data_IF_571322282393
#
_entry.id   IF_571322282393
#
_cell.length_a   1.000
_cell.length_b   1.000
_cell.length_c   1.000
_cell.angle_alpha   90.00
_cell.angle_beta   90.00
_cell.angle_gamma   90.00
#
_symmetry.space_group_name_H-M   'P 1'
#
loop_
_entity.id
_entity.type
_entity.pdbx_description
1 polymer ?
#
# COMPACT_ATOMS: atom_id res chain seq x y z
N UNK A 1 49.59 6.98 -49.38
CA UNK A 1 48.97 5.99 -48.32
C UNK A 1 48.56 4.72 -49.32
N UNK A 2 49.24 3.27 -49.04
CA UNK A 2 48.76 2.26 -49.92
C UNK A 2 47.09 1.80 -49.65
N UNK A 3 45.83 1.69 -51.05
CA UNK A 3 44.55 1.10 -50.54
C UNK A 3 44.47 -0.30 -50.45
N UNK A 4 44.20 -0.77 -49.69
CA UNK A 4 44.25 -2.29 -49.11
C UNK A 4 42.44 -2.36 -49.26
N UNK A 5 41.63 -3.60 -50.24
CA UNK A 5 40.70 -3.92 -50.16
C UNK A 5 40.03 -4.59 -49.28
N UNK A 6 38.63 -4.25 -48.41
CA UNK A 6 38.13 -4.72 -47.61
C UNK A 6 37.59 -6.26 -47.62
N UNK A 7 37.07 -6.54 -49.19
CA UNK A 7 36.19 -7.58 -49.21
C UNK A 7 36.44 -8.79 -48.31
N UNK A 8 37.20 -8.98 -48.32
CA UNK A 8 37.53 -10.75 -47.62
C UNK A 8 37.58 -10.61 -45.97
N UNK A 9 37.81 -9.34 -45.41
CA UNK A 9 37.12 -9.02 -43.99
C UNK A 9 35.67 -8.87 -43.51
N UNK A 10 35.28 -8.51 -44.95
CA UNK A 10 33.76 -8.31 -44.90
C UNK A 10 32.92 -9.44 -45.09
N UNK A 11 33.80 -10.13 -45.92
CA UNK A 11 32.74 -11.66 -46.27
C UNK A 11 32.96 -12.64 -44.61
N UNK A 12 33.79 -12.51 -43.94
CA UNK A 12 34.35 -13.48 -43.06
C UNK A 12 33.31 -13.44 -41.79
N UNK A 13 33.19 -12.20 -41.20
CA UNK A 13 31.97 -11.30 -40.48
C UNK A 13 30.32 -11.64 -40.70
N UNK A 14 30.06 -11.47 -42.35
CA UNK A 14 28.69 -11.97 -43.11
C UNK A 14 28.18 -13.32 -42.53
N UNK A 15 29.71 -14.47 -42.84
CA UNK A 15 29.52 -15.75 -43.04
C UNK A 15 29.28 -16.35 -41.54
N UNK A 16 29.78 -15.66 -40.26
CA UNK A 16 29.61 -16.33 -39.22
C UNK A 16 28.61 -15.75 -38.40
N UNK A 17 27.82 -14.81 -39.09
CA UNK A 17 26.56 -13.89 -38.31
C UNK A 17 25.32 -15.27 -39.39
N UNK A 18 25.66 -15.20 -40.65
CA UNK A 18 24.67 -15.77 -40.75
C UNK A 18 24.47 -17.94 -40.94
N UNK A 19 26.08 -17.91 -39.71
CA UNK A 19 25.80 -19.30 -39.62
C UNK A 19 25.32 -19.89 -38.15
N UNK A 20 25.30 -18.68 -37.76
CA UNK A 20 24.84 -18.36 -36.19
C UNK A 20 22.74 -17.89 -36.37
N UNK A 21 22.44 -17.36 -37.36
CA UNK A 21 21.31 -17.53 -38.16
C UNK A 21 20.54 -18.35 -38.37
N UNK A 22 21.32 -19.66 -38.87
CA UNK A 22 20.49 -20.89 -39.52
C UNK A 22 19.45 -21.08 -38.56
N UNK A 23 18.42 -21.43 -39.10
CA UNK A 23 17.12 -22.02 -38.83
C UNK A 23 15.82 -21.15 -38.53
N UNK A 24 16.44 -19.36 -38.61
CA UNK A 24 15.68 -18.21 -38.41
C UNK A 24 14.66 -18.27 -39.67
N UNK A 25 12.98 -17.78 -39.59
CA UNK A 25 12.45 -17.75 -40.56
C UNK A 25 12.27 -16.57 -41.07
N UNK A 26 11.94 -16.67 -42.42
CA UNK A 26 12.14 -15.93 -43.83
C UNK A 26 13.66 -15.05 -43.47
N UNK A 27 13.73 -13.83 -44.15
CA UNK A 27 14.98 -13.08 -44.48
C UNK A 27 15.92 -12.90 -43.44
N UNK A 28 15.40 -13.40 -41.92
CA UNK A 28 16.75 -13.43 -40.72
C UNK A 28 17.60 -14.79 -41.04
N UNK A 29 17.61 -15.46 -41.77
CA UNK A 29 18.65 -16.36 -42.28
C UNK A 29 19.22 -15.91 -43.23
N UNK A 30 19.05 -15.23 -44.18
CA UNK A 30 19.68 -14.95 -45.45
C UNK A 30 19.90 -13.01 -45.93
N UNK A 31 19.27 -12.60 -45.03
CA UNK A 31 20.32 -10.90 -45.39
C UNK A 31 20.70 -10.87 -44.08
N UNK A 32 22.27 -10.31 -44.52
CA UNK A 32 23.20 -10.21 -43.09
C UNK A 32 22.86 -8.68 -42.27
N UNK A 33 21.97 -7.64 -42.72
CA UNK A 33 21.47 -7.16 -42.04
C UNK A 33 20.45 -7.31 -40.84
N UNK A 34 19.62 -8.38 -41.46
CA UNK A 34 18.36 -8.53 -40.60
C UNK A 34 19.11 -9.81 -40.00
N UNK A 35 19.56 -10.57 -40.34
CA UNK A 35 20.15 -11.87 -39.19
C UNK A 35 21.40 -11.03 -37.94
N UNK A 36 21.69 -9.94 -37.98
CA UNK A 36 22.90 -9.56 -37.21
C UNK A 36 21.92 -8.92 -36.14
N UNK A 37 20.98 -8.28 -36.56
CA UNK A 37 19.67 -7.81 -35.85
C UNK A 37 19.13 -8.83 -35.15
N UNK A 38 18.86 -9.90 -35.61
CA UNK A 38 17.97 -10.97 -35.07
C UNK A 38 19.29 -12.01 -33.92
N UNK A 39 19.88 -12.41 -34.60
CA UNK A 39 21.19 -12.91 -33.64
C UNK A 39 21.18 -11.84 -32.28
N UNK A 40 21.88 -10.67 -32.55
CA UNK A 40 22.02 -9.73 -31.22
C UNK A 40 20.72 -9.79 -30.18
N UNK A 41 19.16 -9.74 -30.79
CA UNK A 41 18.09 -9.62 -29.86
C UNK A 41 18.06 -11.51 -29.28
N UNK A 42 18.50 -12.35 -30.12
CA UNK A 42 18.05 -13.58 -29.82
C UNK A 42 19.54 -14.08 -28.36
N UNK A 43 20.71 -13.38 -28.59
CA UNK A 43 21.79 -13.21 -27.49
C UNK A 43 21.23 -12.69 -26.27
N UNK A 44 20.67 -11.22 -26.15
CA UNK A 44 19.63 -11.14 -25.33
C UNK A 44 18.70 -11.63 -24.65
N UNK A 45 18.25 -12.41 -25.38
CA UNK A 45 17.15 -13.26 -24.52
C UNK A 45 17.73 -14.96 -24.29
N UNK A 46 18.37 -14.90 -24.65
CA UNK A 46 19.30 -16.36 -24.06
C UNK A 46 20.42 -15.77 -22.80
N UNK A 47 20.31 -15.16 -22.73
CA UNK A 47 20.90 -14.59 -21.19
C UNK A 47 19.60 -14.35 -20.13
N UNK A 48 19.18 -13.60 -20.58
CA UNK A 48 17.34 -13.49 -19.63
C UNK A 48 16.99 -14.56 -19.04
N UNK A 49 16.62 -15.47 -20.31
CA UNK A 49 16.51 -16.83 -20.17
C UNK A 49 16.83 -17.96 -19.50
N UNK A 50 17.98 -17.69 -19.13
CA UNK A 50 19.52 -18.77 -18.66
C UNK A 50 19.29 -18.19 -17.29
N UNK A 51 18.70 -16.38 -16.69
CA UNK A 51 18.37 -16.08 -15.56
C UNK A 51 16.66 -16.62 -14.79
N UNK A 52 16.05 -16.64 -15.61
CA UNK A 52 14.75 -16.86 -15.82
C UNK A 52 14.51 -18.31 -15.48
N UNK A 53 14.98 -19.27 -16.49
CA UNK A 53 15.01 -20.42 -16.26
C UNK A 53 15.14 -21.50 -14.92
N UNK A 54 16.07 -21.00 -14.12
CA UNK A 54 15.95 -21.43 -12.38
C UNK A 54 14.72 -20.75 -11.76
N UNK A 55 14.35 -19.85 -11.84
CA UNK A 55 12.60 -19.60 -11.60
C UNK A 55 11.78 -20.67 -11.84
N UNK A 56 11.52 -20.35 -13.15
CA UNK A 56 10.93 -20.88 -14.05
C UNK A 56 10.57 -22.64 -13.34
N UNK A 57 11.57 -23.32 -13.78
CA UNK A 57 12.16 -24.88 -12.58
C UNK A 57 11.68 -25.26 -11.20
N UNK A 58 11.70 -23.48 -10.83
CA UNK A 58 11.59 -23.51 -8.71
C UNK A 58 10.05 -23.59 -8.92
N UNK A 59 9.25 -22.82 -9.60
CA UNK A 59 7.31 -22.56 -9.76
C UNK A 59 7.32 -23.98 -10.12
N UNK A 60 7.32 -24.40 -11.41
CA UNK A 60 7.10 -25.80 -11.66
C UNK A 60 7.04 -27.25 -10.54
N UNK A 61 8.68 -26.98 -9.70
CA UNK A 61 8.59 -27.72 -8.90
C UNK A 61 7.81 -27.55 -7.26
N UNK A 62 7.95 -26.19 -7.08
CA UNK A 62 6.59 -26.06 -6.22
C UNK A 62 4.80 -26.29 -6.51
N UNK A 63 4.63 -26.15 -7.71
CA UNK A 63 3.62 -26.68 -8.77
C UNK A 63 3.39 -28.39 -8.06
N UNK A 64 4.17 -29.39 -8.50
CA UNK A 64 4.24 -30.66 -8.45
C UNK A 64 4.05 -31.26 -6.87
N UNK A 65 4.97 -30.28 -6.00
CA UNK A 65 4.83 -30.79 -4.24
C UNK A 65 3.75 -29.74 -3.91
N UNK A 66 2.98 -28.88 -4.42
CA UNK A 66 1.57 -28.41 -3.89
C UNK A 66 0.69 -29.52 -4.41
N UNK A 67 0.60 -30.03 -5.33
CA UNK A 67 -0.21 -30.76 -6.05
C UNK A 67 0.00 -32.34 -4.77
N UNK A 68 0.97 -32.93 -5.02
CA UNK A 68 1.20 -34.28 -3.80
C UNK A 68 0.94 -33.72 -2.06
N UNK A 69 1.05 -32.67 -1.96
CA UNK A 69 0.96 -32.22 -0.57
C UNK A 69 -0.41 -32.01 -0.36
N UNK A 70 -1.17 -31.02 -1.18
CA UNK A 70 -2.81 -31.40 -1.23
C UNK A 70 -3.67 -32.40 -1.36
N UNK A 71 -2.42 -33.79 -2.18
CA UNK A 71 -3.66 -35.21 -1.77
C UNK A 71 -3.28 -35.92 0.03
N UNK A 72 -2.06 -35.06 0.75
CA UNK A 72 -2.21 -35.54 1.66
C UNK A 72 -2.71 -34.66 2.57
N UNK A 73 -3.85 -33.88 2.22
CA UNK A 73 -4.16 -32.31 3.07
C UNK A 73 -3.43 -31.51 3.20
N UNK A 74 -2.28 -31.32 3.37
CA UNK A 74 -1.36 -30.16 3.80
C UNK A 74 -1.41 -29.13 2.33
N UNK A 75 -1.54 -27.62 2.95
CA UNK A 75 -0.95 -27.06 2.07
C UNK A 75 0.55 -26.54 1.68
N UNK A 76 0.63 -26.43 0.82
CA UNK A 76 2.82 -26.10 0.60
C UNK A 76 3.17 -25.32 1.33
N UNK A 77 2.46 -24.02 2.04
CA UNK A 77 3.32 -23.63 2.90
C UNK A 77 3.61 -24.24 4.27
N UNK A 78 2.08 -24.82 5.05
CA UNK A 78 2.70 -25.57 5.68
C UNK A 78 3.51 -26.77 5.77
N UNK A 79 3.74 -27.04 4.44
CA UNK A 79 4.13 -28.37 4.38
C UNK A 79 5.88 -28.05 4.62
N UNK A 80 6.18 -26.52 3.99
CA UNK A 80 7.50 -26.25 3.58
C UNK A 80 7.79 -25.71 5.18
N UNK A 81 6.85 -25.46 5.78
CA UNK A 81 7.44 -25.13 7.50
C UNK A 81 7.17 -26.21 8.08
N UNK A 82 6.64 -27.30 8.27
CA UNK A 82 6.50 -28.56 8.72
C UNK A 82 8.21 -29.63 8.12
N UNK A 83 8.42 -29.89 7.04
CA UNK A 83 9.88 -29.67 6.96
C UNK A 83 11.26 -29.31 7.90
N UNK A 84 10.96 -27.66 8.03
CA UNK A 84 12.20 -26.81 8.58
C UNK A 84 12.12 -26.99 10.02
N UNK A 85 10.34 -27.52 10.31
CA UNK A 85 10.44 -28.24 12.18
C UNK A 85 11.24 -29.81 12.04
N UNK A 86 10.98 -30.39 10.92
CA UNK A 86 11.48 -31.56 11.34
C UNK A 86 13.20 -31.48 10.96
N UNK A 87 13.60 -30.63 10.63
CA UNK A 87 14.83 -30.43 10.40
C UNK A 87 15.70 -30.81 9.02
N UNK A 88 14.71 -31.50 7.92
CA UNK A 88 14.71 -31.55 6.68
C UNK A 88 15.31 -31.08 6.02
N UNK A 89 16.44 -30.96 5.64
CA UNK A 89 17.07 -29.92 4.38
C UNK A 89 17.11 -30.60 3.25
N UNK A 90 15.45 -31.03 2.78
CA UNK A 90 15.16 -31.38 0.93
C UNK A 90 15.61 -30.40 0.09
N UNK A 91 16.06 -30.59 -0.98
CA UNK A 91 15.74 -29.64 -2.26
C UNK A 91 14.39 -29.74 -2.87
N UNK A 92 13.73 -28.40 -3.05
CA UNK A 92 12.79 -28.94 -4.22
C UNK A 92 12.59 -29.42 -5.15
N UNK A 93 13.54 -29.68 -5.76
CA UNK A 93 14.09 -30.40 -7.16
C UNK A 93 13.70 -32.08 -6.53
N UNK A 94 14.04 -32.29 -5.80
CA UNK A 94 14.41 -33.78 -5.43
C UNK A 94 13.02 -33.64 -4.91
N UNK A 95 12.23 -33.28 -3.97
CA UNK A 95 10.70 -33.23 -3.54
C UNK A 95 10.10 -33.80 -4.68
N UNK A 96 10.18 -32.48 -5.64
CA UNK A 96 8.92 -32.37 -6.88
C UNK A 96 9.50 -33.93 -7.85
N UNK A 97 10.73 -34.05 -7.28
CA UNK A 97 10.71 -35.54 -8.32
C UNK A 97 10.18 -36.82 -7.32
N UNK A 98 10.33 -37.05 -6.15
CA UNK A 98 10.15 -37.80 -5.09
C UNK A 98 8.54 -37.75 -5.27
N UNK A 99 7.74 -36.55 -4.87
CA UNK A 99 6.04 -36.73 -5.43
C UNK A 99 5.79 -37.34 -6.99
N UNK A 100 6.51 -37.20 -7.85
CA UNK A 100 6.33 -37.46 -9.15
C UNK A 100 6.59 -39.41 -9.49
N UNK A 101 7.64 -39.97 -8.74
CA UNK A 101 7.86 -41.02 -9.05
C UNK A 101 7.88 -41.85 -8.05
N UNK A 102 7.58 -41.32 -6.70
CA UNK A 102 7.60 -42.79 -5.33
C UNK A 102 6.63 -41.80 -4.63
N UNK A 103 5.07 -41.96 -4.68
CA UNK A 103 4.62 -41.76 -4.05
C UNK A 103 4.37 -41.89 -2.49
N UNK A 104 4.74 -43.69 -2.22
CA UNK A 104 4.69 -43.68 -0.81
C UNK A 104 5.98 -43.27 0.00
N UNK A 105 6.75 -42.97 -0.88
CA UNK A 105 8.12 -41.89 -0.18
C UNK A 105 7.70 -40.68 0.10
N UNK A 106 6.80 -40.44 -0.55
CA UNK A 106 6.30 -38.83 -0.30
C UNK A 106 5.42 -38.63 0.85
N UNK A 107 4.33 -39.42 0.57
CA UNK A 107 3.66 -39.42 1.49
C UNK A 107 4.20 -39.75 3.47
N UNK A 108 5.13 -40.63 3.44
CA UNK A 108 6.18 -40.73 4.19
C UNK A 108 6.77 -39.09 5.10
N UNK A 109 7.28 -38.40 3.94
CA UNK A 109 7.93 -37.09 4.17
C UNK A 109 6.71 -36.23 4.52
N UNK A 110 5.78 -36.53 4.18
CA UNK A 110 4.46 -35.71 4.38
C UNK A 110 4.13 -36.19 5.79
N UNK A 111 4.26 -37.20 6.17
CA UNK A 111 3.72 -37.63 7.31
C UNK A 111 4.61 -37.01 8.80
N UNK A 112 6.18 -36.87 8.47
CA UNK A 112 6.71 -36.33 9.33
C UNK A 112 7.17 -34.76 9.43
N UNK A 113 6.39 -34.48 8.46
CA UNK A 113 6.19 -32.77 8.36
C UNK A 113 4.81 -32.40 9.02
N UNK A 114 3.84 -33.28 9.27
CA UNK A 114 2.57 -33.34 10.15
C UNK A 114 2.96 -33.35 11.42
N UNK A 115 3.71 -34.20 11.88
CA UNK A 115 4.16 -35.04 12.81
C UNK A 115 4.63 -33.85 13.87
N UNK A 116 5.53 -33.06 12.85
CA UNK A 116 6.90 -31.68 13.30
C UNK A 116 5.55 -30.87 13.56
N UNK A 117 4.75 -30.31 12.82
CA UNK A 117 3.63 -29.14 12.85
C UNK A 117 2.57 -29.28 14.41
N UNK A 118 2.16 -30.83 14.69
CA UNK A 118 1.85 -31.01 15.92
C UNK A 118 2.59 -30.83 16.80
N UNK A 119 3.85 -31.46 17.17
CA UNK A 119 4.55 -31.32 18.21
C UNK A 119 5.06 -29.96 18.47
N UNK A 120 5.11 -28.70 17.51
CA UNK A 120 5.16 -27.36 18.03
C UNK A 120 3.97 -27.10 18.36
N UNK A 121 2.68 -27.54 18.20
CA UNK A 121 1.65 -26.80 19.35
C UNK A 121 1.34 -26.94 20.49
N UNK A 122 2.28 -28.15 21.00
CA UNK A 122 1.84 -28.23 22.38
C UNK A 122 3.26 -27.87 22.75
N UNK A 123 4.21 -27.36 22.44
CA UNK A 123 5.22 -25.99 23.01
C UNK A 123 4.86 -25.06 23.11
N UNK A 124 4.28 -24.52 21.88
CA UNK A 124 3.64 -23.15 22.37
C UNK A 124 2.26 -22.92 23.03
N UNK A 125 1.89 -24.11 23.29
CA UNK A 125 0.81 -23.83 24.38
C UNK A 125 1.41 -24.26 25.74
N UNK A 126 2.79 -24.50 25.89
CA UNK A 126 3.31 -24.66 27.44
C UNK A 126 4.07 -23.37 27.58
N UNK A 127 4.52 -23.04 26.65
CA UNK A 127 5.31 -21.80 26.66
C UNK A 127 4.08 -20.33 26.54
N UNK A 128 2.69 -20.85 25.94
CA UNK A 128 1.59 -19.92 25.87
C UNK A 128 1.41 -19.54 27.14
N UNK A 129 1.53 -20.17 28.63
CA UNK A 129 0.89 -20.31 29.76
C UNK A 129 1.65 -18.57 30.60
N UNK A 130 2.80 -18.76 29.92
CA UNK A 130 3.64 -17.39 30.62
C UNK A 130 3.86 -16.06 29.88
N UNK A 131 2.69 -16.43 28.57
CA UNK A 131 2.33 -15.17 28.44
C UNK A 131 1.05 -14.42 29.00
N UNK A 132 1.52 -13.52 29.89
CA UNK A 132 0.37 -12.89 30.57
C UNK A 132 -0.92 -12.89 29.61
N UNK A 133 -2.01 -13.38 30.79
CA UNK A 133 -3.54 -12.55 30.62
C UNK A 133 -3.36 -11.12 30.11
N UNK A 134 -2.94 -10.46 28.94
CA UNK A 134 -3.52 -9.54 28.28
C UNK A 134 -5.18 -9.94 28.60
N UNK A 135 -5.60 -9.01 29.45
CA UNK A 135 -6.87 -9.11 29.86
C UNK A 135 -7.32 -8.68 28.52
N UNK A 136 -8.46 -9.36 28.03
CA UNK A 136 -9.35 -8.56 26.55
C UNK A 136 -9.06 -7.32 26.57
N UNK A 137 -8.28 -6.49 26.38
CA UNK A 137 -9.06 -4.96 26.22
C UNK A 137 -9.98 -5.34 25.20
N UNK A 138 -11.43 -4.81 25.58
CA UNK A 138 -12.63 -4.86 24.49
C UNK A 138 -12.18 -3.83 23.25
N UNK A 139 -12.57 -4.48 22.43
CA UNK A 139 -12.23 -4.35 20.91
C UNK A 139 -12.35 -2.89 21.20
N UNK A 140 -11.51 -2.05 20.43
CA UNK A 140 -10.98 -0.87 20.06
C UNK A 140 -11.75 -0.31 18.73
N UNK A 141 -12.50 -1.14 18.71
CA UNK A 141 -13.63 -0.56 17.04
C UNK A 141 -15.27 0.10 17.59
N UNK A 142 -15.14 0.21 18.64
CA UNK A 142 -16.16 0.99 19.85
C UNK A 142 -16.02 1.90 20.66
N UNK A 143 -14.39 2.57 20.76
CA UNK A 143 -13.95 3.68 21.40
C UNK A 143 -13.44 4.73 20.61
N UNK A 144 -14.18 4.97 19.83
CA UNK A 144 -14.02 6.55 19.68
C UNK A 144 -15.61 6.96 19.19
N UNK A 145 -15.55 7.19 20.05
CA UNK A 145 -17.03 8.35 20.71
C UNK A 145 -15.78 10.00 21.16
N UNK A 146 -14.90 10.09 20.15
CA UNK A 146 -14.24 11.65 20.12
C UNK A 146 -14.19 11.67 19.12
N UNK A 147 -14.75 13.14 18.58
CA UNK A 147 -15.53 13.63 17.02
C UNK A 147 -14.45 14.19 16.66
N UNK A 148 -13.50 13.20 15.13
CA UNK A 148 -12.57 13.94 14.96
C UNK A 148 -12.69 15.17 14.15
N UNK A 149 -12.69 16.34 14.47
CA UNK A 149 -12.37 17.64 13.84
C UNK A 149 -11.64 17.43 12.51
N UNK A 150 -12.08 18.20 11.26
CA UNK A 150 -11.42 18.12 10.48
C UNK A 150 -10.18 18.78 10.57
N UNK A 151 -8.90 18.77 10.12
CA UNK A 151 -7.70 19.84 10.36
C UNK A 151 -7.80 21.36 10.07
N UNK A 152 -8.47 21.07 9.13
CA UNK A 152 -9.12 22.67 8.44
C UNK A 152 -10.10 23.07 9.62
N UNK A 153 -11.13 22.65 10.19
CA UNK A 153 -11.90 22.86 11.27
C UNK A 153 -11.17 22.97 12.44
N UNK A 154 -9.83 22.27 13.37
CA UNK A 154 -9.21 22.97 13.85
C UNK A 154 -9.01 24.11 13.76
N UNK A 155 -7.79 24.15 12.88
CA UNK A 155 -7.53 25.86 12.86
C UNK A 155 -8.54 26.58 12.92
N UNK A 156 -9.71 26.28 12.21
CA UNK A 156 -10.48 27.98 12.16
C UNK A 156 -11.06 28.22 13.79
N UNK A 157 -11.48 26.63 14.78
CA UNK A 157 -12.07 27.09 15.70
C UNK A 157 -10.61 27.85 16.49
N UNK A 158 -9.36 27.43 15.99
CA UNK A 158 -8.44 27.97 17.15
C UNK A 158 -8.38 29.72 16.67
N UNK A 159 -8.76 30.40 15.66
CA UNK A 159 -9.06 31.39 14.99
C UNK A 159 -10.14 32.29 15.76
N UNK A 160 -10.80 31.66 16.16
CA UNK A 160 -12.26 32.17 16.41
C UNK A 160 -13.06 31.45 17.79
N UNK A 161 -11.76 30.61 18.51
CA UNK A 161 -11.73 30.32 19.86
C UNK A 161 -12.92 29.79 20.62
N UNK A 162 -13.11 28.93 19.48
CA UNK A 162 -14.38 27.92 19.94
C UNK A 162 -14.31 26.23 20.22
N UNK A 163 -14.74 26.34 21.06
CA UNK A 163 -14.71 24.63 22.00
C UNK A 163 -15.30 24.16 21.54
N UNK A 164 -14.26 22.95 20.48
CA UNK A 164 -14.10 21.96 19.22
C UNK A 164 -15.42 20.79 19.95
N UNK A 165 -15.33 20.45 21.07
CA UNK A 165 -16.04 19.65 21.69
C UNK A 165 -17.84 19.53 22.43
N UNK A 166 -18.11 21.07 22.24
CA UNK A 166 -19.66 21.92 22.25
C UNK A 166 -20.12 21.79 20.93
N UNK A 167 -19.40 21.70 19.97
CA UNK A 167 -19.68 21.89 18.20
C UNK A 167 -20.22 20.47 18.03
N UNK A 168 -21.41 20.47 17.33
CA UNK A 168 -22.37 19.04 16.74
C UNK A 168 -21.30 18.84 15.24
N UNK A 169 -20.82 17.92 15.41
CA UNK A 169 -20.10 17.38 13.87
C UNK A 169 -21.10 16.81 12.72
N UNK A 170 -21.85 17.47 11.95
CA UNK A 170 -22.63 17.25 10.75
C UNK A 170 -21.96 16.32 9.66
N UNK A 171 -20.48 16.25 9.72
CA UNK A 171 -19.88 15.43 8.43
C UNK A 171 -19.97 13.85 8.80
N UNK A 172 -19.64 13.35 7.76
CA UNK A 172 -19.61 11.57 7.88
C UNK A 172 -18.74 10.90 9.41
N UNK A 173 -19.78 10.17 10.08
CA UNK A 173 -19.04 9.31 10.97
C UNK A 173 -19.34 10.45 11.99
N UNK A 174 -20.19 11.78 12.20
CA UNK A 174 -20.25 12.94 13.42
C UNK A 174 -19.10 13.57 13.76
N UNK A 175 -18.10 13.84 12.68
CA UNK A 175 -17.07 14.62 12.24
C UNK A 175 -17.47 16.15 12.42
N UNK A 176 -16.91 17.16 12.65
CA UNK A 176 -17.22 18.76 12.98
C UNK A 176 -16.03 19.21 11.89
N UNK A 177 -17.03 19.88 11.13
CA UNK A 177 -16.66 20.07 9.86
C UNK A 177 -16.13 22.19 9.92
N UNK A 178 -15.80 22.50 8.92
CA UNK A 178 -15.24 24.21 9.01
C UNK A 178 -17.03 24.86 9.30
N UNK A 179 -18.03 24.54 8.60
CA UNK A 179 -19.23 25.08 8.48
C UNK A 179 -19.35 24.94 9.98
N UNK A 180 -19.63 23.98 10.83
CA UNK A 180 -19.84 23.82 12.44
C UNK A 180 -19.47 24.56 13.09
N UNK A 181 -18.11 25.03 12.60
CA UNK A 181 -17.29 25.64 13.80
C UNK A 181 -17.89 27.60 13.42
N UNK A 182 -17.90 27.30 12.42
CA UNK A 182 -18.14 28.78 11.91
C UNK A 182 -19.68 29.25 12.38
N UNK A 183 -20.77 28.45 12.30
CA UNK A 183 -22.17 28.59 13.31
C UNK A 183 -21.78 28.88 14.63
N UNK A 184 -20.79 27.81 15.14
CA UNK A 184 -20.77 27.88 16.56
C UNK A 184 -20.48 29.01 17.09
N UNK A 185 -19.68 29.85 15.97
CA UNK A 185 -18.67 31.17 16.64
C UNK A 185 -19.10 32.12 16.46
N UNK A 186 -20.43 32.67 16.76
CA UNK A 186 -21.27 33.31 16.25
C UNK A 186 -21.35 34.27 17.63
N UNK A 187 -20.16 35.13 17.25
CA UNK A 187 -19.98 36.57 17.92
C UNK A 187 -20.97 37.52 17.32
N UNK A 188 -21.21 38.57 17.72
CA UNK A 188 -21.68 39.35 16.99
C UNK A 188 -21.31 40.53 16.58
N UNK A 189 -20.31 40.52 15.63
CA UNK A 189 -19.50 41.14 15.17
C UNK A 189 -20.42 42.48 14.16
N UNK A 190 -19.80 43.73 15.35
CA UNK A 190 -20.33 44.97 14.82
C UNK A 190 -19.52 45.24 13.10
N UNK A 191 -19.98 46.13 12.25
CA UNK A 191 -18.70 46.30 11.22
C UNK A 191 -18.15 47.47 11.72
N UNK A 192 -16.58 47.32 10.72
CA UNK A 192 -15.40 48.31 11.59
C UNK A 192 -15.85 49.56 11.70
N UNK A 193 -16.83 50.22 10.82
CA UNK A 193 -17.15 51.81 10.68
C UNK A 193 -18.14 51.91 12.00
N UNK A 194 -18.99 50.99 12.44
CA UNK A 194 -19.72 51.17 13.22
C UNK A 194 -18.63 50.73 15.06
N UNK A 195 -17.63 50.04 15.10
CA UNK A 195 -16.63 50.45 16.14
C UNK A 195 -16.50 51.79 16.21
N UNK A 196 -15.36 51.90 15.20
CA UNK A 196 -14.66 53.70 15.45
C UNK A 196 -15.74 54.66 15.58
N UNK A 197 -17.52 54.50 15.43
CA UNK A 197 -17.90 55.53 15.69
C UNK A 197 -18.81 55.31 17.27
N UNK A 198 -18.42 54.13 17.39
CA UNK A 198 -18.92 53.78 18.67
C UNK A 198 -17.77 54.51 19.85
N UNK A 199 -17.00 54.26 19.44
CA UNK A 199 -15.78 54.87 20.06
C UNK A 199 -15.64 56.47 20.39
N UNK A 200 -16.08 57.31 19.14
CA UNK A 200 -16.58 58.85 18.63
C UNK A 200 -17.67 58.93 19.49
N UNK A 201 -18.46 58.42 19.65
CA UNK A 201 -19.86 59.18 20.19
C UNK A 201 -19.66 58.32 21.80
N UNK A 202 -18.69 57.64 22.48
CA UNK A 202 -18.39 56.93 23.59
C UNK A 202 -19.74 56.06 24.33
N UNK A 203 -20.36 54.79 22.96
CA UNK A 203 -21.68 54.42 23.89
C UNK A 203 -21.28 52.88 23.71
N UNK A 204 -21.25 52.17 24.44
CA UNK A 204 -21.28 50.94 24.57
C UNK A 204 -21.84 49.74 23.54
N UNK A 205 -20.76 49.18 22.89
CA UNK A 205 -21.81 48.20 22.07
C UNK A 205 -22.19 47.08 22.21
N UNK A 206 -22.24 46.82 23.69
CA UNK A 206 -22.58 45.44 23.97
C UNK A 206 -24.56 45.54 24.14
N UNK A 207 -24.71 46.94 24.75
CA UNK A 207 -26.05 47.47 24.88
C UNK A 207 -27.11 47.51 23.58
N UNK A 208 -26.44 46.74 22.33
CA UNK A 208 -27.13 47.51 21.08
C UNK A 208 -27.42 46.26 20.82
N UNK A 209 -29.15 46.11 20.24
CA UNK A 209 -29.21 45.28 19.26
C UNK A 209 -29.33 45.04 17.71
N UNK A 210 -28.06 44.21 16.83
CA UNK A 210 -27.96 45.24 15.67
C UNK A 210 -29.01 44.47 14.83
N UNK A 211 -29.38 45.37 13.94
CA UNK A 211 -30.29 44.86 12.62
C UNK A 211 -29.64 44.65 11.65
N UNK A 212 -28.29 44.87 11.31
CA UNK A 212 -27.65 44.11 10.11
C UNK A 212 -28.24 42.83 9.62
N UNK A 213 -27.57 42.26 8.50
CA UNK A 213 -27.57 40.57 8.01
C UNK A 213 -27.00 40.01 9.06
N UNK A 214 -27.02 38.57 9.50
CA UNK A 214 -26.92 37.87 10.32
C UNK A 214 -26.75 38.53 11.95
N UNK A 215 -27.49 40.03 12.42
CA UNK A 215 -27.41 40.35 13.79
C UNK A 215 -26.29 41.20 14.00
N UNK A 216 -25.62 41.68 13.05
CA UNK A 216 -24.50 42.51 13.25
C UNK A 216 -24.83 44.17 13.47
N UNK A 217 -24.23 44.47 14.39
CA UNK A 217 -24.40 45.88 14.70
C UNK A 217 -23.84 47.06 13.54
N UNK A 218 -24.99 48.10 13.03
CA UNK A 218 -24.84 48.83 11.72
C UNK A 218 -24.46 50.22 12.41
N UNK A 219 -23.79 50.76 11.78
CA UNK A 219 -23.43 52.37 11.81
C UNK A 219 -24.96 53.09 12.61
N UNK A 220 -26.24 52.99 11.92
CA UNK A 220 -27.07 53.17 11.90
C UNK A 220 -27.90 53.24 13.73
N UNK A 221 -27.45 51.55 13.81
CA UNK A 221 -27.70 50.95 15.25
C UNK A 221 -26.98 51.66 16.19
N UNK A 222 -25.54 52.41 16.03
CA UNK A 222 -24.55 53.20 17.04
C UNK A 222 -25.28 54.41 17.04
N UNK A 223 -25.53 55.06 15.88
CA UNK A 223 -26.24 56.58 16.04
C UNK A 223 -27.77 56.80 16.30
N UNK A 224 -28.43 55.60 16.92
CA UNK A 224 -29.65 55.54 17.44
C UNK A 224 -29.57 55.59 18.77
N UNK A 225 -28.72 54.54 19.31
CA UNK A 225 -28.62 54.49 20.40
C UNK A 225 -27.54 55.68 21.68
N UNK A 226 -27.30 56.58 20.50
CA UNK A 226 -26.44 57.60 21.07
C UNK A 226 -27.40 58.86 21.07
N UNK A 227 -28.28 58.63 19.94
CA UNK A 227 -29.49 59.80 20.34
C UNK A 227 -30.54 60.00 21.46
N UNK A 228 -30.28 58.29 22.55
CA UNK A 228 -31.26 58.14 23.17
C UNK A 228 -30.89 58.42 24.64
N UNK A 229 -29.59 58.26 24.77
CA UNK A 229 -29.08 58.84 25.78
C UNK A 229 -28.64 60.21 25.76
#
# INVERSE_FOLDING_TARGET
MARTARSLHARKKRRKVLEQAKGYRGTKNSSYKRAKEQVWKSGVYAYEGRKQRKRDFRALWIQRINAGAREHGLSYSQFVHGLKLAEIDLDRKILADLAATEPAAFAAVVGKAKDALNGGSEERHSQGEGRRTREAEPDNTARHTGVEATEAAERKAEDLDVDLEKVEGSGSGGRVLVEDVEEAGGEISATDAAESKAEDLNVDLATIEGTGASGRITVGDVENAAREE
#
